data_IF_064377564745
#
_entry.id   IF_064377564745
#
_cell.length_a   1.000
_cell.length_b   1.000
_cell.length_c   1.000
_cell.angle_alpha   90.00
_cell.angle_beta   90.00
_cell.angle_gamma   90.00
#
_symmetry.space_group_name_H-M   'P 1'
#
loop_
_entity.id
_entity.type
_entity.pdbx_description
1 polymer ?
#
# COMPACT_ATOMS: atom_id res chain seq x y z
N UNK A 1 23.40 -42.99 -23.32
CA UNK A 1 23.66 -41.42 -23.44
C UNK A 1 22.34 -40.71 -22.86
N UNK A 2 22.59 -39.63 -21.56
CA UNK A 2 21.67 -38.80 -21.04
C UNK A 2 19.91 -38.60 -21.42
N UNK A 3 19.82 -39.25 -20.07
CA UNK A 3 17.96 -39.47 -19.36
C UNK A 3 17.27 -37.47 -20.20
N UNK A 4 15.63 -38.56 -19.75
CA UNK A 4 14.92 -37.40 -20.04
C UNK A 4 14.37 -36.77 -19.06
N UNK A 5 14.59 -35.73 -19.89
CA UNK A 5 14.15 -34.18 -18.61
C UNK A 5 13.09 -34.14 -17.98
N UNK A 6 12.11 -34.34 -16.85
CA UNK A 6 11.13 -34.80 -15.54
C UNK A 6 11.18 -32.82 -15.95
N UNK A 7 10.24 -32.62 -16.50
CA UNK A 7 9.31 -31.32 -16.30
C UNK A 7 8.42 -31.42 -15.03
N UNK A 8 9.07 -30.67 -13.97
CA UNK A 8 8.13 -30.66 -12.84
C UNK A 8 7.22 -29.77 -12.74
N UNK A 9 6.05 -30.45 -12.34
CA UNK A 9 4.78 -29.64 -12.44
C UNK A 9 4.95 -28.79 -10.86
N UNK A 10 4.93 -26.97 -11.73
CA UNK A 10 5.16 -26.23 -10.87
C UNK A 10 3.43 -25.88 -10.26
N UNK A 11 3.63 -26.79 -9.12
CA UNK A 11 2.23 -26.09 -8.04
C UNK A 11 2.35 -24.65 -7.80
N UNK A 12 1.05 -24.36 -8.81
CA UNK A 12 1.11 -22.79 -8.23
C UNK A 12 0.52 -23.28 -7.01
N UNK A 13 0.97 -22.39 -5.91
CA UNK A 13 0.42 -21.90 -4.63
C UNK A 13 -0.82 -21.28 -5.27
N UNK A 14 -2.14 -22.06 -4.73
CA UNK A 14 -3.44 -21.01 -5.16
C UNK A 14 -3.17 -20.05 -3.72
N UNK A 15 -3.60 -18.60 -3.91
CA UNK A 15 -3.50 -17.64 -3.27
C UNK A 15 -4.51 -17.64 -2.28
N UNK A 16 -4.33 -17.87 -1.22
CA UNK A 16 -5.73 -18.04 -0.07
C UNK A 16 -6.28 -16.41 -0.09
N UNK A 17 -7.74 -16.19 0.41
CA UNK A 17 -8.52 -14.94 -0.18
C UNK A 17 -7.57 -14.14 1.23
N UNK A 18 -6.72 -14.43 2.57
CA UNK A 18 -5.77 -13.98 2.96
C UNK A 18 -4.58 -13.09 2.35
N UNK A 19 -4.17 -14.08 1.20
CA UNK A 19 -3.07 -13.61 0.81
C UNK A 19 -3.43 -12.55 -0.30
N UNK A 20 -4.71 -12.60 -0.64
CA UNK A 20 -5.04 -11.25 -1.72
C UNK A 20 -5.30 -9.71 -1.04
N UNK A 21 -6.23 -9.99 0.05
CA UNK A 21 -6.46 -9.22 0.65
C UNK A 21 -5.50 -8.45 1.61
N UNK A 22 -3.97 -9.21 1.65
CA UNK A 22 -2.98 -8.22 2.39
C UNK A 22 -2.20 -7.97 0.63
N UNK A 23 -1.96 -8.37 -0.47
CA UNK A 23 -1.50 -8.06 -1.59
C UNK A 23 -2.55 -6.22 -1.87
N UNK A 24 -3.71 -6.21 -2.26
CA UNK A 24 -4.03 -5.31 -1.88
C UNK A 24 -4.06 -4.35 -0.71
N UNK A 25 -4.20 -4.42 0.69
CA UNK A 25 -3.50 -3.58 1.17
C UNK A 25 -2.12 -2.91 1.21
N UNK A 26 -1.23 -3.51 0.90
CA UNK A 26 0.07 -3.39 0.21
C UNK A 26 0.24 -2.66 -1.01
N UNK A 27 -0.48 -2.58 -1.78
CA UNK A 27 -1.22 -1.84 -3.04
C UNK A 27 -1.68 -0.51 -2.62
N UNK A 28 -2.86 -0.77 -1.82
CA UNK A 28 -2.98 0.62 -0.95
C UNK A 28 -2.18 1.49 -0.37
N UNK A 29 -0.50 0.75 0.20
CA UNK A 29 0.47 1.58 0.96
C UNK A 29 0.82 2.27 -0.23
N UNK A 30 1.47 1.54 -1.24
CA UNK A 30 2.62 2.01 -1.97
C UNK A 30 1.54 3.26 -2.99
N UNK A 31 0.34 3.40 -3.39
CA UNK A 31 -0.38 4.33 -4.24
C UNK A 31 -0.46 5.35 -2.74
N UNK A 32 -0.63 4.77 -1.55
CA UNK A 32 -1.08 6.09 -0.99
C UNK A 32 0.31 6.92 -0.52
N UNK A 33 1.57 5.86 -0.64
CA UNK A 33 2.84 7.09 -0.77
C UNK A 33 3.04 7.64 -1.66
N UNK A 34 2.42 7.11 -2.48
CA UNK A 34 2.90 8.11 -4.04
C UNK A 34 1.74 9.13 -3.86
N UNK A 35 0.63 9.10 -3.58
CA UNK A 35 -0.11 10.88 -3.92
C UNK A 35 0.27 11.28 -2.66
N UNK A 36 0.49 10.65 -1.40
CA UNK A 36 1.48 12.10 -0.35
C UNK A 36 2.41 12.80 -1.21
N UNK A 37 3.71 11.55 -2.17
CA UNK A 37 4.39 12.59 -2.50
C UNK A 37 3.70 13.21 -3.40
N UNK A 38 2.67 13.30 -4.84
CA UNK A 38 2.16 14.53 -5.16
C UNK A 38 1.57 15.36 -4.76
N UNK A 39 1.09 15.40 -3.92
CA UNK A 39 0.28 16.18 -2.65
C UNK A 39 1.58 17.33 -2.20
N UNK A 40 2.36 16.65 -2.23
CA UNK A 40 3.50 17.75 -1.10
C UNK A 40 4.43 18.28 -2.77
N UNK A 41 4.36 17.74 -3.40
CA UNK A 41 5.14 18.55 -4.88
C UNK A 41 3.85 19.57 -5.27
N UNK A 42 2.49 19.35 -4.75
CA UNK A 42 1.61 20.76 -5.34
C UNK A 42 1.79 21.56 -4.45
N UNK A 43 1.92 20.95 -3.38
CA UNK A 43 1.57 22.10 -1.81
C UNK A 43 2.72 23.09 -2.10
N UNK A 44 3.90 22.55 -2.35
CA UNK A 44 5.77 23.20 -2.48
C UNK A 44 5.26 24.07 -3.65
N UNK A 45 4.73 23.81 -4.40
CA UNK A 45 4.34 24.78 -5.86
C UNK A 45 3.26 25.60 -5.79
N UNK A 46 2.05 25.49 -5.12
CA UNK A 46 1.60 26.57 -4.82
C UNK A 46 1.41 27.66 -3.89
N UNK A 47 0.74 28.85 -4.25
CA UNK A 47 1.19 30.37 -3.28
C UNK A 47 0.06 31.01 -3.23
N UNK A 48 -1.61 30.16 -4.12
CA UNK A 48 -2.31 30.82 -3.64
C UNK A 48 -3.12 30.13 -2.10
N UNK A 49 -3.66 31.33 -1.41
CA UNK A 49 -3.72 30.77 -0.09
C UNK A 49 -4.93 29.04 0.39
N UNK A 50 -6.14 29.41 -1.07
CA UNK A 50 -7.22 28.35 -0.66
C UNK A 50 -6.97 27.23 -1.11
N UNK A 51 -5.78 26.80 -2.32
CA UNK A 51 -4.69 26.05 -3.08
C UNK A 51 -3.79 25.57 -1.82
N UNK A 52 -3.32 26.00 -1.13
CA UNK A 52 -2.19 25.49 0.27
C UNK A 52 -3.23 24.95 1.41
N UNK A 53 -4.63 25.72 1.20
CA UNK A 53 -5.36 24.70 2.26
C UNK A 53 -5.79 23.23 2.02
N UNK A 54 -6.20 23.41 0.93
CA UNK A 54 -6.74 22.16 0.13
C UNK A 54 -5.92 21.32 0.47
N UNK A 55 -4.84 21.40 0.23
CA UNK A 55 -3.06 20.57 0.24
C UNK A 55 -2.99 20.17 1.43
N UNK A 56 -2.91 20.76 2.85
CA UNK A 56 -3.67 20.77 4.01
C UNK A 56 -4.48 19.41 4.10
N UNK A 57 -5.30 19.66 3.79
CA UNK A 57 -6.31 18.96 4.13
C UNK A 57 -6.32 17.29 3.11
N UNK A 58 -6.17 17.85 2.04
CA UNK A 58 -5.32 16.41 1.27
C UNK A 58 -4.31 15.53 2.00
N UNK A 59 -3.13 16.30 2.18
CA UNK A 59 -2.47 15.64 3.11
C UNK A 59 -2.92 14.82 4.33
N UNK A 60 -3.40 15.38 4.82
CA UNK A 60 -3.67 14.87 6.22
C UNK A 60 -4.80 14.11 5.89
N UNK A 61 -5.81 13.21 4.80
CA UNK A 61 -6.52 12.99 5.11
C UNK A 61 -5.98 11.76 4.45
N UNK A 62 -4.56 11.94 3.45
CA UNK A 62 -3.66 10.80 2.92
C UNK A 62 -2.66 10.00 4.14
N UNK A 63 -2.47 10.88 5.07
CA UNK A 63 -1.86 9.86 6.02
C UNK A 63 -2.08 9.28 7.30
N UNK A 64 -3.80 9.99 7.47
CA UNK A 64 -5.15 8.98 7.99
C UNK A 64 -5.28 7.68 7.33
N UNK A 65 -5.13 7.80 5.99
CA UNK A 65 -5.31 6.72 4.86
C UNK A 65 -4.33 5.62 5.34
N UNK A 66 -2.83 6.43 5.08
CA UNK A 66 -1.86 5.48 5.39
C UNK A 66 -1.61 4.89 6.44
N UNK A 67 -2.12 5.35 7.89
CA UNK A 67 -2.03 4.97 9.08
C UNK A 67 -2.75 4.17 9.26
N UNK A 68 -4.18 4.00 8.84
CA UNK A 68 -4.89 2.64 9.15
C UNK A 68 -4.72 1.94 8.21
N UNK A 69 -3.99 1.71 6.96
CA UNK A 69 -3.60 0.49 6.25
C UNK A 69 -2.44 0.20 6.49
N UNK A 70 -1.78 0.92 7.35
CA UNK A 70 -0.42 0.34 7.91
C UNK A 70 -1.10 -0.53 9.48
N UNK A 71 -2.07 -0.03 10.22
CA UNK A 71 -3.22 -0.76 10.95
C UNK A 71 -3.44 -2.47 10.41
N UNK A 72 -4.06 -2.11 9.66
CA UNK A 72 -4.71 -3.11 8.74
C UNK A 72 -3.65 -4.22 8.63
N UNK A 73 -2.60 -4.33 8.13
CA UNK A 73 -1.57 -5.15 7.62
C UNK A 73 -0.89 -5.40 8.69
N UNK A 74 -0.74 -4.84 10.04
CA UNK A 74 -0.43 -5.32 11.06
C UNK A 74 -1.04 -6.46 11.70
N UNK A 75 -2.57 -5.93 11.68
CA UNK A 75 -3.46 -6.46 12.21
C UNK A 75 -3.48 -8.44 11.61
N UNK A 76 -3.41 -7.98 10.25
CA UNK A 76 -3.13 -9.21 9.41
C UNK A 76 -1.82 -10.29 9.80
N UNK A 77 -1.01 -9.47 9.61
CA UNK A 77 0.81 -9.70 9.90
C UNK A 77 0.59 -10.69 11.81
N UNK A 78 -0.71 -10.50 12.29
CA UNK A 78 -1.00 -10.90 13.69
C UNK A 78 0.13 -10.26 14.90
N UNK A 79 0.37 -9.23 14.39
CA UNK A 79 1.18 -8.33 15.43
C UNK A 79 0.21 -7.23 16.05
N UNK A 80 -0.48 -7.62 16.79
CA UNK A 80 -1.10 -6.66 17.67
C UNK A 80 -0.58 -5.27 18.21
N UNK A 81 -1.15 -4.62 16.89
CA UNK A 81 -0.41 -3.14 18.00
C UNK A 81 -1.67 -2.87 18.76
N UNK A 82 -0.88 -3.27 20.26
CA UNK A 82 -1.59 -3.30 21.56
C UNK A 82 -1.22 -1.40 21.66
N UNK A 83 -2.90 -1.33 22.37
CA UNK A 83 -3.31 0.08 22.45
C UNK A 83 -2.95 0.82 23.86
#
# INVERSE_FOLDING_TARGET
>A
MAESARTLPFCKKHPTPQDEERDELLEGLARTRTLIAQAYSGFNSARDPDLIESYVFEINALQARYSYLLRRVKEMDGTPLRR
#
